data_IF_772154373378
#
_entry.id   IF_772154373378
#
_cell.length_a   1.000
_cell.length_b   1.000
_cell.length_c   1.000
_cell.angle_alpha   90.00
_cell.angle_beta   90.00
_cell.angle_gamma   90.00
#
_symmetry.space_group_name_H-M   'P 1'
#
loop_
_entity.id
_entity.type
_entity.pdbx_description
1 polymer ?
#
# COMPACT_ATOMS: atom_id res chain seq x y z
N UNK A 1 -2.47 -11.08 -1.50
CA UNK A 1 -2.01 -10.33 -2.42
C UNK A 1 -2.57 -9.34 -3.64
N UNK A 2 -2.11 -8.14 -2.90
CA UNK A 2 -2.72 -6.84 -3.69
C UNK A 2 -4.37 -6.74 -3.60
N UNK A 3 -5.29 -7.30 -2.99
CA UNK A 3 -6.60 -7.19 -2.12
C UNK A 3 -6.87 -6.69 -1.28
N UNK A 4 -7.81 -5.90 -0.97
CA UNK A 4 -8.27 -5.36 0.20
C UNK A 4 -9.20 -6.63 0.95
N UNK A 5 -9.37 -6.32 2.66
CA UNK A 5 -9.79 -7.46 3.14
C UNK A 5 -11.27 -6.61 3.20
N UNK A 6 -11.97 -7.43 3.29
CA UNK A 6 -13.64 -6.58 3.60
C UNK A 6 -13.63 -6.09 5.04
N UNK A 7 -13.60 -4.45 5.13
CA UNK A 7 -14.37 -3.71 6.01
C UNK A 7 -14.84 -4.60 7.25
N UNK A 8 -15.80 -5.19 6.86
CA UNK A 8 -16.39 -6.22 8.43
C UNK A 8 -16.15 -7.35 8.76
N UNK A 9 -15.01 -7.87 8.50
CA UNK A 9 -13.83 -9.07 8.90
C UNK A 9 -13.34 -8.51 9.98
N UNK A 10 -12.34 -7.51 9.19
CA UNK A 10 -11.76 -6.15 9.94
C UNK A 10 -12.34 -6.10 11.23
N UNK A 11 -13.25 -5.03 11.13
CA UNK A 11 -13.96 -4.89 12.24
C UNK A 11 -14.51 -6.15 12.96
N UNK A 12 -14.70 -7.03 12.76
CA UNK A 12 -15.00 -8.27 13.29
C UNK A 12 -13.95 -8.51 14.34
N UNK A 13 -12.52 -8.57 13.71
CA UNK A 13 -11.34 -9.13 14.34
C UNK A 13 -11.58 -7.54 15.43
N UNK A 14 -11.46 -6.30 15.23
CA UNK A 14 -11.14 -5.24 15.71
C UNK A 14 -11.99 -5.34 17.12
N UNK A 15 -13.32 -5.97 17.16
CA UNK A 15 -14.52 -6.28 18.18
C UNK A 15 -13.99 -7.68 19.36
N UNK A 16 -13.55 -8.28 18.55
CA UNK A 16 -13.39 -9.85 19.28
C UNK A 16 -12.07 -10.00 19.94
N UNK A 17 -11.13 -9.13 19.18
CA UNK A 17 -9.37 -9.59 19.44
C UNK A 17 -9.01 -8.71 20.92
N UNK A 18 -8.69 -8.97 21.94
CA UNK A 18 -8.28 -8.16 22.81
C UNK A 18 -6.82 -7.56 22.77
N UNK A 19 -6.04 -8.27 21.87
CA UNK A 19 -4.98 -7.54 21.83
C UNK A 19 -4.51 -6.85 20.83
N UNK A 20 -3.42 -6.17 20.14
CA UNK A 20 -3.40 -4.62 19.66
C UNK A 20 -3.69 -5.86 17.93
N UNK A 21 -4.56 -5.17 17.02
CA UNK A 21 -4.64 -5.15 15.52
C UNK A 21 -4.00 -4.16 14.90
N UNK A 22 -2.49 -4.71 14.29
CA UNK A 22 -2.27 -3.80 13.22
C UNK A 22 -2.55 -4.03 11.75
N UNK A 23 -3.05 -2.51 11.45
CA UNK A 23 -3.98 -2.75 9.64
C UNK A 23 -2.50 -2.33 9.11
N UNK A 24 -2.00 -3.02 7.83
CA UNK A 24 -0.68 -2.83 6.85
C UNK A 24 -2.19 -1.72 6.11
N UNK A 25 -1.78 -0.68 5.71
CA UNK A 25 -2.68 0.22 4.57
C UNK A 25 -1.27 0.81 3.71
N UNK A 26 -0.01 -0.05 3.30
CA UNK A 26 0.51 0.65 2.82
C UNK A 26 0.09 0.71 1.34
N UNK A 27 -0.76 0.12 0.65
CA UNK A 27 -1.45 0.35 -0.68
C UNK A 27 -2.86 1.12 -0.58
N UNK A 28 -3.53 1.51 0.52
CA UNK A 28 -4.75 2.10 0.51
C UNK A 28 -4.83 3.32 -0.21
N UNK A 29 -3.93 4.18 -0.73
CA UNK A 29 -3.97 4.98 -1.72
C UNK A 29 -4.65 4.56 -3.16
N UNK A 30 -4.35 2.82 -3.82
CA UNK A 30 -4.91 2.57 -4.50
C UNK A 30 -6.29 1.86 -4.52
N UNK A 31 -6.68 1.56 -3.71
CA UNK A 31 -8.37 1.14 -3.21
C UNK A 31 -9.25 2.19 -3.38
N UNK A 32 -10.24 1.76 -3.30
CA UNK A 32 -11.15 2.15 -3.55
C UNK A 32 -11.74 2.55 -1.68
N UNK A 33 -11.81 1.46 -0.93
CA UNK A 33 -12.29 1.34 0.52
C UNK A 33 -11.34 2.69 1.31
N UNK A 34 -12.04 3.54 2.15
CA UNK A 34 -11.58 4.19 2.90
C UNK A 34 -10.72 3.80 4.16
N UNK A 35 -9.87 4.72 4.24
CA UNK A 35 -8.50 4.29 5.50
C UNK A 35 -9.25 3.94 6.95
N UNK A 36 -9.20 3.10 7.60
CA UNK A 36 -9.25 3.09 9.24
C UNK A 36 -8.89 4.15 9.57
N UNK A 37 -7.94 5.41 9.43
CA UNK A 37 -7.64 6.02 9.79
C UNK A 37 -8.95 7.44 10.66
N UNK A 38 -10.02 7.17 9.58
CA UNK A 38 -11.06 7.84 10.51
C UNK A 38 -11.91 7.34 11.41
N UNK A 39 -11.64 5.98 12.25
CA UNK A 39 -12.21 5.21 13.04
C UNK A 39 -11.35 4.77 14.15
N UNK A 40 -9.69 5.37 14.24
CA UNK A 40 -8.92 5.19 14.94
C UNK A 40 -10.02 5.40 16.41
N UNK A 41 -10.86 6.10 16.60
CA UNK A 41 -11.09 6.75 18.26
C UNK A 41 -12.08 5.44 18.37
N UNK A 42 -13.20 4.90 17.58
CA UNK A 42 -13.45 4.08 17.63
C UNK A 42 -13.09 2.68 18.00
N UNK A 43 -11.57 2.22 17.99
CA UNK A 43 -11.15 1.28 18.24
C UNK A 43 -9.68 1.18 18.75
N UNK A 44 -9.86 1.34 20.15
CA UNK A 44 -8.16 1.79 20.98
C UNK A 44 -7.10 0.81 20.46
N UNK A 45 -7.69 -0.28 20.13
CA UNK A 45 -6.53 -1.15 20.04
C UNK A 45 -5.92 -1.62 18.73
N UNK A 46 -6.44 -0.55 17.70
CA UNK A 46 -6.15 -0.60 16.43
C UNK A 46 -4.72 0.27 16.29
N UNK A 47 -3.90 0.16 15.28
CA UNK A 47 -2.80 0.69 14.74
C UNK A 47 -2.59 0.19 12.95
N UNK A 48 -2.93 1.36 12.73
CA UNK A 48 -2.93 1.57 11.32
C UNK A 48 -1.29 2.00 10.53
N UNK A 49 -0.87 1.38 10.02
CA UNK A 49 0.34 1.52 8.92
C UNK A 49 0.22 2.16 7.51
N UNK A 50 0.93 3.69 7.44
CA UNK A 50 0.93 3.79 6.26
C UNK A 50 2.34 4.30 5.15
N UNK A 51 2.95 4.47 4.11
CA UNK A 51 4.00 4.20 4.32
C UNK A 51 4.21 5.81 2.65
N UNK A 52 5.43 6.76 2.49
CA UNK A 52 5.56 7.01 1.74
C UNK A 52 6.55 6.58 0.27
N UNK A 53 6.79 4.98 0.66
CA UNK A 53 7.48 4.15 -0.45
C UNK A 53 6.46 3.82 -1.56
N UNK A 54 5.18 3.89 -1.59
CA UNK A 54 4.01 3.23 -2.70
C UNK A 54 3.48 4.61 -3.58
N UNK A 55 2.55 4.67 -3.32
CA UNK A 55 1.41 6.08 -3.63
C UNK A 55 2.82 7.10 -4.10
N UNK A 56 3.10 7.60 -3.26
CA UNK A 56 4.17 8.89 -3.10
C UNK A 56 5.37 8.53 -3.75
N UNK A 57 5.35 7.91 -4.36
CA UNK A 57 6.79 7.47 -4.95
C UNK A 57 8.15 7.79 -4.16
N UNK A 58 8.33 7.46 -2.86
CA UNK A 58 9.24 8.14 -2.00
C UNK A 58 10.11 7.10 -1.31
N UNK A 59 10.22 5.55 -2.06
CA UNK A 59 10.74 4.97 -1.35
C UNK A 59 12.07 4.76 -0.65
N UNK A 60 13.05 5.60 -1.51
CA UNK A 60 14.19 5.79 -1.37
C UNK A 60 14.37 6.78 0.09
N UNK A 61 13.49 7.49 0.44
CA UNK A 61 13.74 7.91 2.06
C UNK A 61 13.43 7.05 3.07
N UNK A 62 13.23 6.20 2.54
CA UNK A 62 12.49 4.96 3.82
C UNK A 62 11.87 5.34 5.18
N UNK A 63 10.56 6.07 5.05
CA UNK A 63 9.69 6.30 5.30
C UNK A 63 8.48 5.74 5.49
N UNK A 64 7.72 5.41 6.77
CA UNK A 64 6.61 5.24 6.93
C UNK A 64 6.30 6.01 8.04
N UNK A 65 4.70 5.33 8.44
CA UNK A 65 4.01 5.97 9.77
C UNK A 65 3.24 5.04 10.35
N UNK A 66 2.91 5.06 11.63
CA UNK A 66 1.99 4.48 12.42
C UNK A 66 0.76 5.41 13.45
N UNK A 67 -0.41 5.08 13.11
CA UNK A 67 -1.42 6.07 13.71
C UNK A 67 -2.19 5.46 14.46
N UNK A 68 -2.35 5.50 15.44
CA UNK A 68 -3.02 5.10 16.57
C UNK A 68 -3.50 5.49 17.69
N UNK A 69 -4.23 4.98 18.75
CA UNK A 69 -4.52 5.98 19.96
C UNK A 69 -3.26 6.26 20.93
N UNK A 70 -3.63 7.23 21.54
CA UNK A 70 -2.78 8.37 22.22
C UNK A 70 -1.73 7.55 23.21
N UNK A 71 -2.80 6.70 23.82
CA UNK A 71 -1.86 5.16 24.51
C UNK A 71 -0.81 5.14 23.98
N UNK A 72 -0.66 4.32 23.27
CA UNK A 72 -0.56 3.24 22.17
C UNK A 72 1.22 4.20 21.95
N UNK A 73 0.67 5.42 21.07
CA UNK A 73 1.56 5.48 20.60
C UNK A 73 2.75 6.61 21.64
N UNK A 74 2.37 7.23 22.69
CA UNK A 74 3.24 7.07 24.03
C UNK A 74 4.23 5.66 24.53
N UNK A 75 3.79 4.32 24.16
CA UNK A 75 4.19 3.52 24.32
C UNK A 75 5.56 3.41 23.16
N UNK A 76 5.18 3.43 22.01
CA UNK A 76 5.81 3.46 20.95
C UNK A 76 6.88 4.44 20.82
N UNK A 77 6.86 5.68 21.19
CA UNK A 77 7.60 6.90 21.23
C UNK A 77 8.66 6.58 22.23
N UNK A 78 8.58 5.89 23.76
CA UNK A 78 9.44 5.57 24.57
C UNK A 78 10.25 4.17 24.00
N UNK A 79 9.96 3.64 22.98
CA UNK A 79 10.96 2.63 22.67
C UNK A 79 11.59 3.07 21.31
N UNK A 80 11.28 3.57 20.22
CA UNK A 80 11.89 4.12 19.23
C UNK A 80 13.24 4.69 19.38
N UNK A 81 13.82 4.90 18.68
CA UNK A 81 14.83 5.49 18.48
C UNK A 81 15.06 6.95 18.12
N UNK A 82 15.77 7.79 18.98
CA UNK A 82 14.85 9.42 19.18
C UNK A 82 15.72 9.87 17.98
N UNK A 83 16.27 9.13 17.02
CA UNK A 83 17.17 9.45 15.67
C UNK A 83 16.34 9.22 14.63
N UNK A 84 15.92 8.36 14.63
CA UNK A 84 15.24 7.49 13.60
C UNK A 84 14.86 8.16 12.40
N UNK A 85 14.36 9.14 12.14
CA UNK A 85 14.17 9.74 10.70
C UNK A 85 15.67 11.26 10.40
N UNK A 86 16.22 10.55 9.90
CA UNK A 86 17.19 11.78 9.22
C UNK A 86 16.26 13.42 8.84
N UNK A 87 17.46 14.59 8.86
CA UNK A 87 16.60 15.80 8.57
C UNK A 87 16.28 15.68 6.72
N UNK A 88 17.20 15.12 6.24
CA UNK A 88 16.80 15.08 4.51
C UNK A 88 15.57 14.30 4.47
N UNK A 89 15.15 13.09 4.99
CA UNK A 89 13.93 12.28 4.84
C UNK A 89 12.83 13.12 5.45
N UNK A 90 12.98 13.75 6.06
CA UNK A 90 12.15 15.00 6.64
C UNK A 90 11.78 15.97 5.68
N UNK A 91 12.57 16.42 5.16
CA UNK A 91 12.71 18.08 4.15
C UNK A 91 12.00 16.97 2.62
N UNK A 92 12.12 15.63 2.56
CA UNK A 92 11.87 15.55 1.36
C UNK A 92 10.53 15.14 1.42
N UNK A 93 10.08 14.59 2.91
CA UNK A 93 8.95 13.98 3.09
C UNK A 93 7.52 15.53 3.17
N UNK A 94 8.28 16.56 3.49
CA UNK A 94 7.51 17.72 3.76
C UNK A 94 7.18 18.21 2.46
N UNK A 95 8.23 18.43 1.57
CA UNK A 95 7.85 18.10 0.15
C UNK A 95 7.28 17.95 -0.63
N UNK A 96 6.96 16.64 -0.13
CA UNK A 96 5.96 15.99 -0.69
C UNK A 96 4.80 16.36 -0.38
N UNK A 97 3.90 16.43 0.93
CA UNK A 97 2.85 16.82 1.19
C UNK A 97 2.81 17.91 0.69
N UNK A 98 3.62 18.92 0.13
CA UNK A 98 2.60 20.12 -1.06
C UNK A 98 2.23 19.67 -2.16
N UNK A 99 2.81 18.09 -2.58
CA UNK A 99 2.60 18.17 -3.61
C UNK A 99 1.51 17.00 -3.76
N UNK A 100 0.26 17.09 -3.12
CA UNK A 100 -0.82 16.08 -2.56
C UNK A 100 -1.51 15.80 -3.93
N UNK A 101 -1.94 16.98 -4.47
CA UNK A 101 -2.65 16.81 -5.51
C UNK A 101 -1.77 16.40 -7.05
N UNK A 102 -0.69 16.36 -7.00
CA UNK A 102 -0.33 15.49 -7.97
C UNK A 102 -0.39 14.23 -7.74
N UNK A 103 0.04 14.08 -6.24
CA UNK A 103 0.17 12.45 -6.12
C UNK A 103 -1.34 11.71 -6.42
N UNK A 104 -2.36 12.54 -5.67
CA UNK A 104 -3.91 12.11 -6.40
C UNK A 104 -3.71 12.17 -7.97
N UNK A 105 -3.08 12.55 -8.72
CA UNK A 105 -3.64 12.69 -10.06
C UNK A 105 -2.35 11.61 -10.11
N UNK A 106 -1.47 10.82 -10.10
CA UNK A 106 -0.76 9.70 -10.34
C UNK A 106 -1.27 8.50 -10.13
N UNK A 107 -1.91 8.77 -8.59
CA UNK A 107 -2.63 7.30 -8.10
C UNK A 107 -3.90 7.38 -8.88
N UNK A 108 -4.76 8.36 -9.85
CA UNK A 108 -5.45 7.81 -10.95
C UNK A 108 -4.85 7.18 -11.67
N UNK A 109 -3.82 8.32 -11.83
CA UNK A 109 -3.42 7.81 -13.91
C UNK A 109 -2.92 6.05 -13.45
N UNK A 110 -2.04 5.37 -12.44
CA UNK A 110 -1.58 4.38 -12.19
C UNK A 110 -2.86 3.46 -11.88
N UNK A 111 -4.12 3.99 -11.72
CA UNK A 111 -5.68 2.95 -11.36
C UNK A 111 -5.72 2.77 -12.44
N UNK A 112 -5.90 3.75 -13.19
CA UNK A 112 -6.55 3.68 -15.11
C UNK A 112 -5.13 2.62 -16.11
N UNK A 113 -4.57 2.52 -15.68
CA UNK A 113 -3.18 1.73 -16.51
C UNK A 113 -3.31 0.54 -15.97
N UNK A 114 -3.63 0.27 -14.50
CA UNK A 114 -3.96 -0.94 -13.84
C UNK A 114 -4.76 -1.68 -14.93
N UNK A 115 -6.36 -0.90 -14.55
CA UNK A 115 -7.43 -1.42 -15.09
C UNK A 115 -7.51 -1.53 -16.61
N UNK A 116 -6.37 -0.67 -17.61
CA UNK A 116 -6.31 -0.79 -19.13
C UNK A 116 -5.52 -2.43 -18.96
N UNK A 117 -4.22 -2.35 -18.60
CA UNK A 117 -3.55 -3.57 -18.40
C UNK A 117 -3.85 -5.38 -18.49
N UNK A 118 -5.12 -4.85 -17.40
CA UNK A 118 -5.54 -6.05 -16.82
C UNK A 118 -6.56 -6.63 -17.60
N UNK A 119 -7.74 -5.99 -18.66
CA UNK A 119 -8.27 -6.29 -19.59
C UNK A 119 -7.86 -6.62 -20.74
N UNK A 120 -6.61 -6.24 -20.80
CA UNK A 120 -5.27 -6.59 -22.02
C UNK A 120 -4.32 -8.07 -21.84
N UNK A 121 -4.26 -7.92 -20.41
CA UNK A 121 -4.14 -9.76 -20.09
C UNK A 121 -4.72 -10.59 -19.90
N UNK A 122 -6.26 -10.30 -19.72
CA UNK A 122 -7.29 -11.05 -20.13
C UNK A 122 -7.15 -12.24 -21.42
N UNK A 123 -7.50 -11.35 -22.32
CA UNK A 123 -6.97 -11.36 -24.04
C UNK A 123 -6.00 -12.37 -24.21
N UNK A 124 -4.65 -12.60 -23.77
CA UNK A 124 -3.74 -13.38 -23.77
C UNK A 124 -3.60 -14.77 -23.59
N UNK A 125 -3.76 -15.40 -25.13
CA UNK A 125 -3.86 -17.32 -24.59
C UNK A 125 -2.55 -17.43 -23.33
N UNK A 126 -2.18 -17.22 -23.26
CA UNK A 126 -0.98 -17.84 -21.53
C UNK A 126 -1.68 -17.38 -20.54
N UNK A 127 -2.60 -16.47 -19.91
CA UNK A 127 -3.49 -16.00 -19.05
C UNK A 127 -4.44 -17.34 -18.76
N UNK A 128 -4.10 -17.72 -17.55
CA UNK A 128 -4.77 -18.55 -16.92
C UNK A 128 -6.09 -18.35 -15.93
N UNK A 129 -6.01 -16.93 -15.11
CA UNK A 129 -6.54 -16.53 -14.29
C UNK A 129 -6.07 -14.96 -13.92
N UNK A 130 -6.44 -14.04 -13.56
CA UNK A 130 -6.44 -13.01 -12.99
C UNK A 130 -6.85 -12.67 -11.50
N UNK A 131 -5.98 -12.56 -10.54
CA UNK A 131 -6.55 -12.09 -8.78
C UNK A 131 -6.96 -10.87 -8.60
N UNK A 132 -8.22 -10.51 -8.19
CA UNK A 132 -8.37 -9.08 -8.06
C UNK A 132 -7.41 -8.36 -7.44
N UNK A 133 -7.18 -7.30 -7.62
CA UNK A 133 -6.46 -5.84 -7.24
C UNK A 133 -7.00 -4.69 -6.46
N UNK A 134 -6.44 -4.07 -4.98
CA UNK A 134 -6.77 -2.87 -4.59
C UNK A 134 -5.25 -2.36 -5.30
N UNK A 135 -3.99 -3.13 -5.41
CA UNK A 135 -3.09 -2.21 -5.12
C UNK A 135 -2.59 -1.39 -7.12
N UNK A 136 -1.37 -1.03 -6.84
CA UNK A 136 -0.69 -0.18 -7.70
C UNK A 136 -0.31 -1.68 -9.07
N UNK A 137 -0.69 -3.12 -8.54
CA UNK A 137 0.15 -4.10 -8.97
C UNK A 137 -1.15 -5.56 -9.47
N UNK A 138 -1.30 -5.86 -9.92
CA UNK A 138 -2.12 -7.57 -9.98
C UNK A 138 -1.20 -8.54 -10.18
N UNK A 139 -1.85 -9.90 -9.81
CA UNK A 139 -0.96 -11.24 -9.87
C UNK A 139 -1.83 -11.78 -10.73
N UNK A 140 -1.31 -12.20 -12.08
CA UNK A 140 -1.43 -12.87 -13.20
C UNK A 140 -1.55 -14.76 -12.85
N UNK A 141 -1.97 -15.58 -12.77
CA UNK A 141 -1.63 -16.92 -13.10
C UNK A 141 -1.51 -17.38 -14.53
N UNK A 142 -0.55 -17.97 -15.30
CA UNK A 142 -0.14 -18.07 -16.76
C UNK A 142 0.19 -19.33 -16.64
N UNK A 143 0.15 -19.35 -17.95
CA UNK A 143 0.95 -21.25 -18.26
C UNK A 143 1.89 -21.82 -17.97
N UNK A 144 3.13 -20.40 -18.35
CA UNK A 144 4.46 -20.73 -17.71
C UNK A 144 4.94 -19.30 -17.78
N UNK A 145 5.21 -19.08 -16.20
CA UNK A 145 5.46 -18.11 -15.42
C UNK A 145 7.31 -17.93 -15.42
N UNK A 146 7.92 -18.75 -15.63
CA UNK A 146 9.56 -18.99 -16.03
C UNK A 146 9.97 -18.67 -17.14
N UNK A 147 8.96 -19.24 -18.00
CA UNK A 147 9.27 -18.66 -19.45
C UNK A 147 8.87 -17.27 -19.46
N UNK A 148 8.01 -17.03 -19.46
CA UNK A 148 7.23 -15.16 -19.62
C UNK A 148 8.07 -14.20 -18.99
N UNK A 149 8.49 -14.74 -18.08
CA UNK A 149 9.61 -13.90 -16.99
C UNK A 149 10.85 -13.65 -17.55
N UNK A 150 11.46 -14.37 -17.97
CA UNK A 150 13.04 -14.66 -18.63
C UNK A 150 12.58 -13.93 -20.21
N UNK A 151 11.51 -14.44 -20.61
CA UNK A 151 11.24 -13.29 -22.25
C UNK A 151 11.39 -11.57 -21.72
N UNK A 152 10.45 -11.44 -20.59
CA UNK A 152 10.33 -9.90 -20.56
C UNK A 152 12.01 -9.38 -20.46
N UNK A 153 12.30 -9.81 -18.90
CA UNK A 153 14.00 -9.66 -18.87
C UNK A 153 14.76 -9.57 -19.62
N UNK A 154 14.88 -10.19 -20.93
CA UNK A 154 15.50 -9.89 -21.99
C UNK A 154 15.16 -8.65 -22.59
N UNK A 155 13.85 -8.24 -22.59
CA UNK A 155 13.65 -7.41 -23.76
C UNK A 155 13.49 -6.11 -22.98
N UNK A 156 13.65 -6.06 -21.77
CA UNK A 156 14.12 -4.98 -20.80
C UNK A 156 15.54 -4.62 -20.74
N UNK A 157 16.46 -5.85 -20.63
CA UNK A 157 18.02 -5.10 -20.89
C UNK A 157 18.19 -4.51 -22.11
N UNK A 158 17.19 -4.28 -23.12
CA UNK A 158 17.58 -3.80 -24.39
C UNK A 158 16.84 -2.92 -24.93
N UNK A 159 16.49 -1.91 -23.39
CA UNK A 159 16.34 -0.53 -23.55
C UNK A 159 16.74 0.42 -23.01
#
# INVERSE_FOLDING_TARGET
>A
TGNDLLRSEIVKVLCQFEGLVMLDEAYNDFSQAPSFLEELDKYPNLVVFQTFSKAWGCAAIRLGMAFASKEIIDILSKIKYPYNVNQLTQQQAISMLHKHYEIERWVKTLKEERDYLEAEFEKLPCTIKLFPSDANFFLAKVTDAVKIYNYLVRRNHSA
#
